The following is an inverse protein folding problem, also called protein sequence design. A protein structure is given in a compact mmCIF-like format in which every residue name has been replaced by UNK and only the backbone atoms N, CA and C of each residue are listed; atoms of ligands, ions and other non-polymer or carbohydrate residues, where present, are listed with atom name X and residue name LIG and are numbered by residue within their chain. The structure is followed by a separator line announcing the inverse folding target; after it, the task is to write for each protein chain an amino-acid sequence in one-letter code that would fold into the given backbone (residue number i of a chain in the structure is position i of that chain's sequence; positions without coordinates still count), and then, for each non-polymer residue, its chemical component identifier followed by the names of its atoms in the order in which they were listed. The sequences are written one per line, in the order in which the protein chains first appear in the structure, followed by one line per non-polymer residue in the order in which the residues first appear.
data_IF_284117925369
#
_entry.id   IF_284117925369
#
_cell.length_a   1.000
_cell.length_b   1.000
_cell.length_c   1.000
_cell.angle_alpha   90.00
_cell.angle_beta   90.00
_cell.angle_gamma   90.00
#
_symmetry.space_group_name_H-M   'P 1'
#
loop_
_entity.id
_entity.type
_entity.pdbx_description
1 polymer ?
#
# COMPACT_ATOMS: atom_id res chain seq x y z
N UNK A 1 13.44 18.83 -20.39
CA UNK A 1 12.65 19.81 -18.66
C UNK A 1 13.49 17.94 -18.34
N UNK A 2 13.11 16.29 -18.54
CA UNK A 2 13.05 15.56 -17.98
C UNK A 2 14.52 14.79 -17.13
N UNK A 3 15.74 15.62 -17.73
CA UNK A 3 16.50 14.78 -17.37
C UNK A 3 17.66 15.55 -16.48
N UNK A 4 17.70 16.72 -15.58
CA UNK A 4 18.00 17.33 -14.62
C UNK A 4 17.74 16.71 -13.13
N UNK A 5 16.38 15.82 -13.59
CA UNK A 5 16.51 15.74 -11.67
C UNK A 5 16.71 13.99 -11.63
N UNK A 6 17.06 13.32 -12.20
CA UNK A 6 17.41 12.12 -12.58
C UNK A 6 19.22 11.85 -12.03
N UNK A 7 19.93 13.08 -12.72
CA UNK A 7 21.34 12.86 -12.13
C UNK A 7 21.51 13.06 -10.85
N UNK A 8 21.00 13.85 -9.86
CA UNK A 8 21.22 13.87 -8.36
C UNK A 8 20.24 13.11 -7.41
N UNK A 9 19.27 12.31 -8.13
CA UNK A 9 18.29 11.15 -7.13
C UNK A 9 19.68 10.04 -6.70
N UNK A 10 19.22 9.82 -5.36
CA UNK A 10 20.25 9.10 -4.45
C UNK A 10 20.28 7.22 -4.55
N UNK A 11 18.81 7.79 -5.18
CA UNK A 11 18.86 6.25 -5.83
C UNK A 11 18.57 5.88 -7.35
N UNK A 12 19.72 6.58 -7.78
CA UNK A 12 19.49 6.28 -9.39
C UNK A 12 20.44 4.88 -9.94
N UNK A 13 21.28 5.10 -8.72
CA UNK A 13 22.07 3.34 -9.45
C UNK A 13 21.11 1.76 -8.30
N UNK A 14 19.88 2.50 -8.17
CA UNK A 14 19.12 1.41 -7.34
C UNK A 14 19.21 0.94 -5.71
N UNK A 15 18.27 0.69 -5.24
CA UNK A 15 18.00 0.56 -3.96
C UNK A 15 17.53 -0.85 -3.64
N UNK A 16 18.50 -1.55 -2.24
CA UNK A 16 18.13 -2.94 -1.83
C UNK A 16 17.43 -2.73 -0.80
N UNK A 17 16.22 -3.81 -1.35
CA UNK A 17 15.13 -4.26 -0.54
C UNK A 17 14.94 -5.56 -0.67
N UNK A 18 14.22 -6.44 0.22
CA UNK A 18 13.79 -7.60 0.49
C UNK A 18 12.99 -7.83 1.71
N UNK A 19 11.23 -7.99 1.30
CA UNK A 19 10.62 -8.08 2.57
C UNK A 19 11.34 -9.33 3.34
N UNK A 20 11.07 -8.97 4.87
CA UNK A 20 11.73 -9.96 5.70
C UNK A 20 10.15 -10.34 6.02
N UNK A 21 8.91 -9.84 6.15
CA UNK A 21 8.20 -10.31 6.24
C UNK A 21 7.53 -10.80 8.15
N UNK A 22 8.15 -9.42 8.50
CA UNK A 22 8.33 -9.08 10.46
C UNK A 22 7.44 -8.23 10.51
N UNK A 23 5.83 -7.93 9.65
CA UNK A 23 5.09 -7.19 10.18
C UNK A 23 4.96 -5.93 10.44
N UNK A 24 5.50 -5.35 10.02
CA UNK A 24 5.96 -3.67 10.64
C UNK A 24 5.27 -2.99 9.95
N UNK A 25 4.78 -3.04 8.47
CA UNK A 25 3.99 -2.38 7.81
C UNK A 25 2.67 -2.88 7.75
N UNK A 26 2.21 -4.12 8.24
CA UNK A 26 1.17 -4.83 8.79
C UNK A 26 0.82 -4.41 10.12
N UNK A 27 1.80 -3.67 10.46
CA UNK A 27 0.83 -3.75 12.19
C UNK A 27 1.87 -2.80 12.92
N UNK A 28 2.23 -2.68 13.96
CA UNK A 28 2.99 -1.86 15.12
C UNK A 28 2.41 -0.41 15.39
N UNK A 29 2.19 0.68 14.61
CA UNK A 29 0.96 1.53 14.83
C UNK A 29 -0.16 2.17 14.31
N UNK A 30 -0.84 2.33 14.76
CA UNK A 30 -2.01 3.17 14.04
C UNK A 30 -1.88 3.40 12.51
N UNK A 31 -2.84 2.77 11.67
CA UNK A 31 -2.72 3.09 10.12
C UNK A 31 -3.58 3.06 9.25
N UNK A 32 -3.97 3.06 8.30
CA UNK A 32 -4.91 2.94 6.61
C UNK A 32 -3.98 2.34 5.90
N UNK A 33 -4.99 1.09 5.33
CA UNK A 33 -4.18 0.95 4.01
C UNK A 33 -5.55 1.11 3.41
N UNK A 34 -5.28 1.95 2.54
CA UNK A 34 -6.35 2.45 1.34
C UNK A 34 -6.13 1.91 0.26
N UNK A 35 -8.50 1.55 -0.43
CA UNK A 35 -8.16 0.73 -1.44
C UNK A 35 -8.68 1.08 -2.36
N UNK A 36 -8.07 0.90 -4.05
CA UNK A 36 -8.41 1.75 -4.77
C UNK A 36 -9.42 0.71 -5.57
N UNK A 37 -10.56 0.71 -6.48
CA UNK A 37 -11.15 0.24 -7.12
C UNK A 37 -10.54 -1.91 -8.00
N UNK A 38 -9.33 -1.13 -8.21
CA UNK A 38 -7.99 -2.21 -8.64
C UNK A 38 -8.31 -2.88 -7.48
N UNK A 39 -7.74 -2.73 -6.20
CA UNK A 39 -7.80 -3.42 -4.74
C UNK A 39 -8.50 -3.80 -4.71
N UNK A 40 -9.90 -3.64 -4.34
CA UNK A 40 -11.05 -3.67 -4.10
C UNK A 40 -11.40 -5.73 -5.07
N UNK A 41 -11.36 -5.38 -6.04
CA UNK A 41 -11.72 -6.33 -6.85
C UNK A 41 -11.06 -7.24 -7.04
N UNK A 42 -9.70 -6.90 -6.67
CA UNK A 42 -8.74 -8.24 -6.75
C UNK A 42 -8.84 -8.91 -5.63
N UNK A 43 -8.98 -8.40 -4.41
CA UNK A 43 -9.06 -8.89 -2.69
C UNK A 43 -10.59 -9.85 -3.32
N UNK A 44 -11.76 -8.62 -3.88
CA UNK A 44 -12.41 -9.97 -3.49
C UNK A 44 -12.80 -11.14 -4.26
N UNK A 45 -12.22 -11.04 -5.39
CA UNK A 45 -11.66 -12.08 -6.22
C UNK A 45 -10.96 -13.33 -5.68
N UNK A 46 -9.67 -12.66 -4.53
CA UNK A 46 -8.95 -13.57 -4.10
C UNK A 46 -9.63 -14.66 -3.01
N UNK A 47 -10.67 -13.85 -2.16
CA UNK A 47 -10.90 -14.41 -1.34
C UNK A 47 -12.59 -14.50 -1.78
N UNK A 48 -12.83 -14.71 -2.90
CA UNK A 48 -14.51 -15.42 -3.34
C UNK A 48 -15.17 -14.43 -2.75
N UNK A 49 -15.67 -13.26 -2.38
CA UNK A 49 -16.70 -12.18 -1.99
C UNK A 49 -17.20 -11.20 -2.95
N UNK A 50 -18.41 -11.26 -2.48
CA UNK A 50 -18.75 -10.03 -2.96
C UNK A 50 -18.48 -8.93 -2.80
N UNK A 51 -18.09 -8.06 -3.18
CA UNK A 51 -18.05 -6.18 -2.71
C UNK A 51 -18.63 -5.78 -1.40
N UNK A 52 -19.99 -5.92 -1.08
CA UNK A 52 -20.64 -6.16 -0.22
C UNK A 52 -19.93 -7.22 1.23
N UNK A 53 -20.23 -8.01 0.59
CA UNK A 53 -19.51 -9.53 1.84
C UNK A 53 -18.19 -8.64 2.22
N UNK A 54 -16.97 -8.41 1.68
CA UNK A 54 -15.98 -8.29 1.51
C UNK A 54 -15.84 -6.51 2.34
N UNK A 55 -16.51 -6.08 1.78
CA UNK A 55 -16.28 -3.92 2.55
C UNK A 55 -17.20 -4.41 3.68
N UNK A 56 -17.96 -5.21 4.19
CA UNK A 56 -18.51 -5.76 5.59
C UNK A 56 -17.81 -6.16 6.58
N UNK A 57 -17.25 -7.29 5.89
CA UNK A 57 -16.37 -7.78 7.04
C UNK A 57 -14.26 -7.35 6.82
N UNK A 58 -14.31 -6.99 5.96
CA UNK A 58 -12.81 -6.30 6.23
C UNK A 58 -12.34 -4.67 6.14
N UNK A 59 -13.61 -3.92 6.05
CA UNK A 59 -13.39 -2.94 5.98
C UNK A 59 -13.75 -1.90 6.69
N UNK A 60 -13.41 -0.62 6.83
CA UNK A 60 -14.01 0.71 7.50
C UNK A 60 -13.64 2.08 6.58
N UNK A 61 -14.90 2.97 6.96
CA UNK A 61 -14.58 4.34 6.22
C UNK A 61 -13.38 4.86 7.13
N UNK A 62 -12.61 5.40 6.21
CA UNK A 62 -11.58 6.71 6.56
C UNK A 62 -11.61 8.13 6.19
N UNK A 63 -11.60 9.03 6.88
CA UNK A 63 -12.28 10.45 6.78
C UNK A 63 -10.46 10.69 5.90
N UNK A 64 -11.22 11.63 5.04
CA UNK A 64 -9.84 11.78 3.86
C UNK A 64 -10.36 13.30 3.33
N UNK A 65 -9.78 14.29 2.10
CA UNK A 65 -9.66 15.10 2.05
C UNK A 65 -11.44 15.93 1.27
N UNK A 66 -11.52 17.21 2.38
CA UNK A 66 -12.90 18.01 2.17
C UNK A 66 -13.82 17.08 2.52
N UNK A 67 -13.22 16.77 4.07
CA UNK A 67 -14.86 16.24 4.55
C UNK A 67 -15.11 14.57 3.81
N UNK A 68 -14.71 14.41 2.89
CA UNK A 68 -15.29 12.87 2.13
C UNK A 68 -14.48 11.80 3.03
N UNK A 69 -15.11 10.69 2.92
CA UNK A 69 -14.94 9.21 3.47
C UNK A 69 -14.18 8.68 2.27
N UNK A 70 -13.55 7.78 2.39
CA UNK A 70 -12.85 6.55 1.30
C UNK A 70 -12.40 5.02 2.16
N UNK A 71 -12.66 4.46 1.93
CA UNK A 71 -12.19 2.68 1.68
C UNK A 71 -11.13 2.61 1.93
N UNK A 72 -11.16 1.86 3.24
CA UNK A 72 -10.01 1.41 3.94
C UNK A 72 -9.68 -0.07 4.66
N UNK A 73 -8.79 -0.73 4.71
CA UNK A 73 -8.94 -2.47 5.62
C UNK A 73 -9.03 -1.40 7.49
N UNK A 74 -9.71 -2.68 7.87
CA UNK A 74 -10.20 -2.54 9.57
C UNK A 74 -8.41 -3.18 9.81
N UNK A 75 -8.02 -2.53 11.16
CA UNK A 75 -7.27 -3.12 11.56
C UNK A 75 -7.37 -3.66 13.26
N UNK A 76 -6.63 -4.55 13.44
CA UNK A 76 -6.97 -5.49 14.72
C UNK A 76 -6.90 -4.73 16.07
N UNK A 77 -7.27 -5.21 17.39
CA UNK A 77 -6.94 -4.19 18.38
C UNK A 77 -5.67 -3.80 19.36
N UNK A 78 -4.94 -4.94 18.23
CA UNK A 78 -2.95 -4.15 18.43
C UNK A 78 -2.43 -3.41 17.50
N UNK A 79 -3.32 -3.27 16.36
CA UNK A 79 -3.14 -2.00 14.81
C UNK A 79 -2.59 -3.37 14.03
N UNK A 80 -2.62 -4.43 14.37
CA UNK A 80 -2.10 -5.39 12.74
C UNK A 80 -3.85 -5.14 11.93
N UNK A 81 -3.16 -5.27 10.39
CA UNK A 81 -3.89 -5.59 9.44
C UNK A 81 -4.98 -6.34 9.51
N UNK A 82 -6.57 -6.36 9.43
CA UNK A 82 -7.20 -7.45 9.53
C UNK A 82 -6.86 -8.51 8.96
N UNK A 83 -5.75 -8.62 7.71
CA UNK A 83 -5.52 -10.03 6.80
C UNK A 83 -4.10 -10.56 7.01
N UNK A 84 -3.95 -9.89 8.75
CA UNK A 84 -2.84 -10.54 9.25
C UNK A 84 -3.03 -11.44 9.98
N UNK A 85 -2.24 -13.02 9.53
CA UNK A 85 -2.82 -13.81 10.00
C UNK A 85 -1.92 -15.31 10.40
N UNK A 86 -0.42 -14.40 11.24
CA UNK A 86 1.14 -15.07 10.52
C UNK A 86 1.81 -15.04 9.35
N UNK A 87 1.19 -13.80 8.83
CA UNK A 87 1.82 -13.47 7.57
C UNK A 87 0.25 -13.04 6.66
N UNK A 88 0.45 -12.52 5.51
CA UNK A 88 -0.82 -11.55 5.05
C UNK A 88 -1.43 -12.60 4.06
N UNK A 89 -2.76 -12.68 4.54
CA UNK A 89 -3.19 -13.76 4.10
C UNK A 89 -3.91 -13.80 2.46
N UNK A 90 -3.62 -12.08 2.17
CA UNK A 90 -3.98 -11.91 0.88
C UNK A 90 -2.36 -11.71 0.16
N UNK A 91 -1.40 -11.80 0.15
CA UNK A 91 0.03 -11.25 -0.15
C UNK A 91 0.20 -11.33 -1.77
N UNK A 92 -0.31 -12.44 -2.06
CA UNK A 92 -0.27 -12.45 -3.96
C UNK A 92 -1.27 -11.21 -4.27
N UNK A 93 -2.35 -10.88 -3.70
CA UNK A 93 -3.72 -10.28 -3.74
C UNK A 93 -3.45 -8.72 -3.14
N UNK A 94 -2.24 -8.61 -2.58
CA UNK A 94 -1.95 -6.77 -1.72
C UNK A 94 -2.43 -5.81 -2.56
N UNK A 95 -3.03 -4.92 -2.03
CA UNK A 95 -3.13 -3.82 -2.54
C UNK A 95 -1.94 -2.94 -2.57
N UNK A 96 -2.29 -1.94 -3.74
CA UNK A 96 -0.97 -1.36 -4.67
C UNK A 96 -0.28 -0.77 -2.84
N UNK A 97 -0.83 -0.13 -2.42
CA UNK A 97 -0.41 0.63 -1.10
C UNK A 97 1.22 -0.61 -0.20
N UNK A 98 0.71 -2.10 -0.23
CA UNK A 98 1.69 -2.68 0.48
C UNK A 98 2.42 -3.16 -0.63
N UNK A 99 1.68 -3.50 -1.73
CA UNK A 99 2.87 -4.58 -2.78
C UNK A 99 3.94 -2.97 -3.11
N UNK A 100 4.19 -1.85 -2.99
CA UNK A 100 4.63 -0.58 -3.81
C UNK A 100 5.77 -0.59 -2.21
N UNK A 101 5.34 -0.62 -1.27
CA UNK A 101 6.23 -0.43 -0.34
C UNK A 101 7.73 -1.30 -0.31
N UNK A 102 8.56 -0.37 -0.03
CA UNK A 102 9.35 0.76 0.01
C UNK A 102 8.88 2.27 -0.28
N UNK A 103 8.65 2.20 -1.85
CA UNK A 103 9.00 3.05 -2.62
C UNK A 103 7.71 4.04 -2.65
N UNK A 104 6.99 4.52 -1.78
CA UNK A 104 6.26 5.66 -1.79
C UNK A 104 6.88 6.81 -1.86
N UNK A 105 6.45 7.77 -2.53
CA UNK A 105 6.82 8.93 -3.23
C UNK A 105 7.49 10.01 -1.64
N UNK A 106 6.73 9.44 -0.79
CA UNK A 106 7.22 10.68 0.55
C UNK A 106 8.99 9.81 1.21
N UNK A 107 8.63 8.39 0.98
CA UNK A 107 9.80 7.48 1.82
C UNK A 107 11.10 7.51 1.10
N UNK A 108 10.53 7.65 -0.94
CA UNK A 108 12.23 8.24 -1.51
C UNK A 108 12.07 9.85 -1.81
N UNK A 109 11.57 10.67 -1.24
CA UNK A 109 11.80 11.83 -1.56
C UNK A 109 13.27 12.00 -1.17
N UNK A 110 13.88 11.87 -0.02
CA UNK A 110 15.43 12.02 0.10
C UNK A 110 15.62 10.73 0.70
N UNK A 111 17.31 10.68 0.94
CA UNK A 111 17.71 9.64 1.11
C UNK A 111 17.37 9.73 2.63
N UNK A 112 17.73 11.10 3.54
CA UNK A 112 17.52 11.09 5.19
C UNK A 112 16.49 10.17 5.12
N UNK A 113 15.36 10.30 4.72
CA UNK A 113 13.95 9.65 5.19
C UNK A 113 13.58 8.02 4.93
N UNK A 114 14.31 8.05 3.56
CA UNK A 114 14.65 6.88 3.17
C UNK A 114 15.51 5.70 4.18
N UNK A 115 16.50 6.39 5.10
CA UNK A 115 17.22 5.52 5.71
C UNK A 115 16.50 5.78 7.52
N UNK A 116 16.08 7.06 7.41
CA UNK A 116 14.56 6.72 9.16
C UNK A 116 14.09 6.06 8.89
N UNK A 117 13.44 5.34 7.61
CA UNK A 117 12.30 4.24 7.38
C UNK A 117 12.95 3.07 7.53
N UNK A 118 14.52 2.94 7.06
CA UNK A 118 15.22 1.70 7.36
C UNK A 118 15.93 1.29 9.02
N UNK A 119 15.97 1.91 9.01
CA UNK A 119 15.70 1.72 10.80
C UNK A 119 14.53 0.74 11.19
N UNK A 120 13.67 0.87 10.70
CA UNK A 120 12.79 0.37 11.44
C UNK A 120 12.34 -0.70 10.68
N UNK A 121 12.66 -0.84 9.24
CA UNK A 121 12.55 -2.10 8.33
C UNK A 121 13.79 -2.83 8.26
N UNK A 122 13.67 -4.23 8.50
CA UNK A 122 14.65 -5.01 8.28
C UNK A 122 15.05 -5.27 7.16
N UNK A 123 14.23 -5.18 6.08
CA UNK A 123 13.88 -5.73 4.84
C UNK A 123 15.32 -4.62 3.81
N UNK A 124 14.95 -3.16 4.40
CA UNK A 124 15.24 -2.01 3.70
C UNK A 124 16.97 -1.92 3.75
N UNK A 125 17.33 -1.54 2.71
CA UNK A 125 18.66 -1.68 2.48
C UNK A 125 19.80 -2.94 2.32
N UNK A 126 18.40 -4.19 2.10
CA UNK A 126 19.04 -5.46 2.33
C UNK A 126 18.29 -6.35 0.59
N UNK A 127 19.51 -7.69 0.92
CA UNK A 127 18.61 -8.51 0.04
C UNK A 127 18.55 -7.74 -2.09
N UNK A 128 17.72 -7.99 -2.40
CA UNK A 128 17.71 -7.81 -3.68
C UNK A 128 18.01 -6.14 -4.47
N UNK A 129 18.28 -5.82 -5.14
CA UNK A 129 18.76 -4.85 -6.11
C UNK A 129 17.23 -5.02 -6.73
N UNK A 130 16.82 -3.38 -6.12
CA UNK A 130 15.90 -3.03 -7.15
C UNK A 130 16.23 -1.36 -8.40
N UNK A 131 16.32 -1.99 -9.79
CA UNK A 131 16.72 -0.97 -10.52
C UNK A 131 15.94 0.81 -10.37
N UNK A 132 16.28 1.70 -10.48
CA UNK A 132 16.02 2.54 -10.69
C UNK A 132 14.33 2.85 -11.47
N UNK A 133 14.60 1.86 -12.53
CA UNK A 133 13.37 2.15 -13.54
C UNK A 133 11.74 1.49 -12.39
N UNK A 134 12.67 0.02 -12.15
CA UNK A 134 11.54 -0.77 -11.19
C UNK A 134 10.96 0.41 -9.77
N UNK A 135 11.82 1.63 -9.25
CA UNK A 135 11.49 1.71 -8.19
C UNK A 135 10.60 3.13 -8.79
N UNK A 136 10.74 3.54 -10.18
CA UNK A 136 9.78 4.51 -10.61
C UNK A 136 8.43 3.92 -10.96
N UNK A 137 8.68 3.26 -11.28
CA UNK A 137 7.47 2.23 -11.61
C UNK A 137 6.51 1.89 -10.29
N UNK A 138 7.20 1.84 -9.21
CA UNK A 138 6.64 1.23 -8.33
C UNK A 138 5.85 2.57 -7.25
N UNK A 139 6.61 4.11 -7.50
CA UNK A 139 6.34 5.25 -6.71
C UNK A 139 5.43 5.24 -8.35
N UNK A 140 5.03 5.72 -8.86
CA UNK A 140 4.15 5.50 -10.26
C UNK A 140 2.56 4.93 -9.43
N UNK A 141 3.29 3.70 -9.70
CA UNK A 141 1.75 2.73 -9.19
C UNK A 141 1.13 3.37 -7.90
N UNK A 142 1.77 3.58 -6.97
CA UNK A 142 1.53 3.87 -5.36
C UNK A 142 0.53 5.24 -5.41
N UNK A 143 1.31 6.59 -5.83
CA UNK A 143 0.94 7.81 -6.35
C UNK A 143 -0.40 7.74 -7.26
N UNK A 144 -0.78 6.90 -8.10
CA UNK A 144 -2.14 6.95 -9.41
C UNK A 144 -3.03 6.41 -8.45
N UNK A 145 -2.93 4.97 -7.27
CA UNK A 145 -3.10 4.54 -7.04
C UNK A 145 -4.61 5.03 -5.71
N UNK A 146 -5.31 5.55 -6.37
CA UNK A 146 -6.15 6.46 -5.67
C UNK A 146 -7.56 5.46 -5.05
N UNK A 147 -7.98 5.71 -3.66
CA UNK A 147 -8.80 5.21 -3.16
C UNK A 147 -10.31 5.35 -3.52
N UNK A 148 -10.91 4.09 -3.30
CA UNK A 148 -12.53 4.51 -3.55
C UNK A 148 -13.20 5.21 -2.67
N UNK A 149 -13.92 6.34 -3.15
CA UNK A 149 -14.66 6.84 -2.23
C UNK A 149 -15.97 6.58 -1.64
N UNK A 150 -17.19 6.62 -0.62
CA UNK A 150 -17.83 6.07 -0.46
C UNK A 150 -18.97 5.57 -1.25
N UNK A 151 -19.50 6.91 -1.96
CA UNK A 151 -20.22 6.88 -3.15
C UNK A 151 -20.29 5.61 -3.89
N UNK A 152 -19.12 5.86 -4.62
CA UNK A 152 -18.20 4.86 -5.42
C UNK A 152 -19.01 3.32 -5.05
N UNK A 153 -18.45 3.10 -3.61
CA UNK A 153 -18.94 1.64 -3.03
C UNK A 153 -19.92 1.24 -3.16
N UNK A 154 -20.94 2.20 -2.88
CA UNK A 154 -22.41 2.17 -2.81
C UNK A 154 -22.91 1.86 -3.50
N UNK A 155 -22.33 2.50 -4.80
CA UNK A 155 -23.06 2.50 -6.41
C UNK A 155 -22.53 1.03 -6.64
N UNK A 156 -21.44 0.49 -6.42
CA UNK A 156 -21.17 -0.97 -6.70
C UNK A 156 -21.73 -2.19 -6.43
N UNK A 157 -21.66 -1.56 -4.81
CA UNK A 157 -23.01 -2.52 -4.19
C UNK A 157 -24.85 -3.33 -4.67
N UNK A 158 -25.39 -1.31 -5.05
CA UNK A 158 -26.29 -1.10 -5.41
C UNK A 158 -26.60 -2.36 -7.08
N UNK A 159 -25.04 -1.88 -7.54
CA UNK A 159 -25.31 -2.53 -8.70
C UNK A 159 -25.07 -4.12 -9.14
N UNK A 160 -25.41 -4.57 -7.30
CA UNK A 160 -24.52 -6.23 -7.48
C UNK A 160 -23.45 -6.57 -7.53
N UNK A 161 -21.97 -5.88 -7.46
CA UNK A 161 -20.74 -6.35 -7.35
C UNK A 161 -20.29 -6.88 -6.27
#
# INVERSE_FOLDING_TARGET
MENENSENCFYKNGLHFECQRCSYCCGHSPGFVYLSKRDLMTLCSHFNMKVSEFVEKYCRWADYYYGTQVLALLEKKNYDCILWENGCSAYEARPVQCSTYPFWSWMIGDEKTWNECAAECPGMNKGRVWPYEEIEKNKKAYTENVPLHREEVEAMIANGE
#
